data_IF_598503019320
#
_entry.id   IF_598503019320
#
_cell.length_a   1.000
_cell.length_b   1.000
_cell.length_c   1.000
_cell.angle_alpha   90.00
_cell.angle_beta   90.00
_cell.angle_gamma   90.00
#
_symmetry.space_group_name_H-M   'P 1'
#
loop_
_entity.id
_entity.type
_entity.pdbx_description
1 polymer ?
#
# COMPACT_ATOMS: atom_id res chain seq x y z
N UNK A 1 -14.99 -2.68 -2.04
CA UNK A 1 -14.45 -3.12 -0.55
C UNK A 1 -13.12 -3.74 -1.07
N UNK A 2 -11.97 -3.53 -0.71
CA UNK A 2 -10.76 -3.35 -0.87
C UNK A 2 -10.08 -4.86 -0.48
N UNK A 3 -10.40 -5.38 0.64
CA UNK A 3 -10.31 -6.60 1.06
C UNK A 3 -11.17 -7.52 0.38
N UNK A 4 -10.33 -9.07 0.05
CA UNK A 4 -11.21 -9.59 -0.76
C UNK A 4 -12.30 -10.22 0.36
N UNK A 5 -13.66 -10.98 -0.41
CA UNK A 5 -14.92 -11.41 0.75
C UNK A 5 -14.28 -12.33 2.00
N UNK A 6 -14.56 -11.75 2.66
CA UNK A 6 -14.32 -12.67 4.27
C UNK A 6 -15.49 -12.95 4.33
N UNK A 7 -15.37 -15.03 4.82
CA UNK A 7 -16.11 -15.46 4.90
C UNK A 7 -17.15 -15.61 6.67
N UNK A 8 -18.25 -14.63 6.08
CA UNK A 8 -19.14 -14.11 7.60
C UNK A 8 -19.51 -15.01 8.17
N UNK A 9 -20.12 -16.14 7.74
CA UNK A 9 -20.57 -17.55 8.48
C UNK A 9 -19.23 -18.35 9.47
N UNK A 10 -18.45 -18.05 9.20
CA UNK A 10 -16.89 -18.89 9.48
C UNK A 10 -16.74 -18.08 11.67
N UNK A 11 -17.01 -18.87 12.77
CA UNK A 11 -16.32 -18.55 13.71
C UNK A 11 -15.01 -18.64 14.33
N UNK A 12 -14.04 -18.08 14.38
CA UNK A 12 -13.91 -16.30 14.24
C UNK A 12 -14.03 -15.86 12.41
N UNK A 13 -14.78 -15.33 12.24
CA UNK A 13 -14.63 -14.75 10.79
C UNK A 13 -13.34 -14.14 10.57
N UNK A 14 -11.55 -14.71 9.90
CA UNK A 14 -10.91 -14.15 10.19
C UNK A 14 -9.73 -14.87 8.80
N UNK A 15 -9.07 -13.57 8.53
CA UNK A 15 -7.85 -13.76 6.93
C UNK A 15 -6.75 -12.96 7.38
N UNK A 16 -6.30 -14.05 6.64
CA UNK A 16 -4.62 -13.24 6.43
C UNK A 16 -4.63 -12.21 5.23
N UNK A 17 -4.12 -11.51 5.28
CA UNK A 17 -3.79 -10.37 4.29
C UNK A 17 -2.20 -10.04 4.10
N UNK A 18 -2.07 -9.98 3.09
CA UNK A 18 -0.45 -9.69 2.52
C UNK A 18 -0.42 -8.39 1.67
N UNK A 19 0.11 -7.52 1.85
CA UNK A 19 0.36 -5.81 1.50
C UNK A 19 1.72 -5.75 0.57
N UNK A 20 1.93 -5.57 -0.28
CA UNK A 20 3.50 -5.24 -0.56
C UNK A 20 3.37 -4.19 -0.63
N UNK A 21 4.49 -2.79 0.05
CA UNK A 21 4.20 -1.29 -0.28
C UNK A 21 5.40 -0.91 -1.51
N UNK A 22 5.44 0.60 -1.69
CA UNK A 22 6.64 1.11 -2.70
C UNK A 22 8.00 0.44 -2.80
N UNK A 23 8.53 0.43 -1.54
CA UNK A 23 9.42 -0.18 -1.32
C UNK A 23 10.16 -1.40 -1.18
N UNK A 24 8.79 -2.21 -1.67
CA UNK A 24 9.13 -3.50 -1.84
C UNK A 24 8.48 -4.86 -0.77
N UNK A 25 8.53 -4.02 0.38
CA UNK A 25 8.46 -5.00 1.69
C UNK A 25 7.12 -5.74 1.91
N UNK A 26 6.95 -6.58 2.25
CA UNK A 26 5.55 -7.39 2.33
C UNK A 26 5.04 -7.17 3.88
N UNK A 27 3.73 -6.70 3.88
CA UNK A 27 3.51 -6.63 5.42
C UNK A 27 2.60 -8.00 5.50
N UNK A 28 2.46 -8.69 6.38
CA UNK A 28 1.59 -9.42 6.68
C UNK A 28 0.21 -8.98 7.53
N UNK A 29 -0.97 -8.92 7.88
CA UNK A 29 -1.97 -8.46 8.44
C UNK A 29 -3.18 -9.23 8.52
N UNK A 30 -3.41 -9.53 10.19
CA UNK A 30 -4.59 -10.35 10.34
C UNK A 30 -5.66 -9.51 10.22
N UNK A 31 -6.85 -9.49 9.35
CA UNK A 31 -7.81 -8.93 8.77
C UNK A 31 -9.13 -9.53 9.80
N UNK A 32 -10.06 -9.25 10.88
CA UNK A 32 -11.26 -9.70 11.06
C UNK A 32 -12.27 -8.80 11.36
N UNK A 33 -13.48 -9.73 11.10
CA UNK A 33 -14.81 -8.84 11.09
C UNK A 33 -15.29 -9.17 12.63
N UNK A 34 -15.77 -8.41 13.23
CA UNK A 34 -15.26 -8.41 14.56
C UNK A 34 -16.26 -7.00 15.72
N UNK A 35 -16.42 -7.56 16.69
CA UNK A 35 -16.58 -6.76 17.77
C UNK A 35 -18.02 -6.01 17.58
N UNK A 36 -18.37 -5.08 18.67
CA UNK A 36 -19.87 -4.84 18.85
C UNK A 36 -20.24 -3.35 18.65
N UNK A 37 -20.46 -2.59 17.47
CA UNK A 37 -21.05 -2.91 16.56
C UNK A 37 -20.36 -3.69 15.85
N UNK A 38 -20.34 -4.78 14.60
CA UNK A 38 -18.94 -5.27 13.60
C UNK A 38 -18.95 -4.40 12.86
N UNK A 39 -17.13 -4.62 12.76
CA UNK A 39 -15.99 -3.53 11.66
C UNK A 39 -15.21 -4.33 11.57
N UNK A 40 -14.78 -4.02 10.27
CA UNK A 40 -13.33 -4.02 10.09
C UNK A 40 -12.48 -3.67 10.74
N UNK A 41 -11.16 -4.77 11.18
CA UNK A 41 -10.26 -4.76 12.01
C UNK A 41 -9.07 -5.12 11.72
N UNK A 42 -7.79 -4.34 11.33
CA UNK A 42 -6.49 -4.81 11.59
C UNK A 42 -6.41 -5.27 12.93
N UNK A 43 -5.71 -6.21 12.85
CA UNK A 43 -5.16 -6.88 14.42
C UNK A 43 -3.74 -7.46 14.53
N UNK A 44 -3.06 -8.67 14.26
CA UNK A 44 -1.96 -8.71 13.98
C UNK A 44 -1.16 -8.40 13.19
N UNK A 45 0.20 -7.57 12.97
CA UNK A 45 0.99 -7.12 12.39
C UNK A 45 0.69 -5.55 12.13
N UNK A 46 -0.60 -4.97 12.92
CA UNK A 46 -0.64 -3.22 12.44
C UNK A 46 0.51 -2.66 13.55
N UNK A 47 0.73 -3.26 14.48
CA UNK A 47 1.71 -2.04 15.46
C UNK A 47 3.42 -2.51 15.04
N UNK A 48 3.76 -3.15 14.41
CA UNK A 48 4.64 -3.76 13.63
C UNK A 48 4.61 -2.79 12.42
N UNK A 49 3.53 -2.64 11.60
CA UNK A 49 4.01 -1.74 10.39
C UNK A 49 3.76 -0.31 10.77
N UNK A 50 3.20 0.18 11.93
CA UNK A 50 2.85 1.56 12.42
C UNK A 50 4.38 1.92 12.88
N UNK A 51 4.87 0.92 13.64
CA UNK A 51 6.21 1.28 14.39
C UNK A 51 7.31 1.42 13.13
N UNK A 52 7.47 0.51 12.13
CA UNK A 52 8.63 0.72 11.41
C UNK A 52 8.32 1.54 10.12
N UNK A 53 7.56 1.80 9.95
CA UNK A 53 6.95 3.29 8.88
C UNK A 53 7.01 4.47 10.03
N UNK A 54 6.72 4.18 10.98
CA UNK A 54 7.05 5.45 11.94
C UNK A 54 6.28 6.72 11.70
N UNK A 55 4.58 5.47 11.89
CA UNK A 55 3.34 6.71 11.15
C UNK A 55 3.08 7.66 12.66
N UNK A 56 2.91 8.47 12.53
CA UNK A 56 1.83 9.56 13.49
C UNK A 56 0.15 9.58 13.15
N UNK A 57 -0.11 10.09 14.51
CA UNK A 57 -1.86 10.78 14.42
C UNK A 57 -1.42 12.18 12.66
N UNK A 58 -2.38 12.05 11.89
CA UNK A 58 -2.31 12.62 10.80
C UNK A 58 -1.58 12.03 9.59
N UNK A 59 -1.11 11.08 9.47
CA UNK A 59 -0.53 10.51 8.48
C UNK A 59 -1.49 9.04 8.19
N UNK A 60 -1.69 9.59 6.57
CA UNK A 60 -2.82 8.63 6.28
C UNK A 60 -2.35 7.07 5.32
N UNK A 61 -2.45 5.90 5.70
CA UNK A 61 -2.24 4.60 4.68
C UNK A 61 -3.59 4.37 3.39
N UNK A 62 -2.97 3.89 2.79
CA UNK A 62 -4.05 3.72 1.34
C UNK A 62 -3.35 2.63 0.82
N UNK A 63 -4.80 1.81 0.86
CA UNK A 63 -4.12 -0.05 0.31
C UNK A 63 -5.14 0.29 -1.35
N UNK A 64 -4.38 -0.53 -2.01
CA UNK A 64 -4.70 -0.84 -2.91
C UNK A 64 -4.85 -2.33 -3.67
N UNK A 65 -6.25 -2.38 -4.55
CA UNK A 65 -6.07 -4.10 -4.57
C UNK A 65 -5.77 -3.88 -5.98
N UNK A 66 -4.31 -4.59 -6.48
CA UNK A 66 -3.84 -5.10 -8.07
C UNK A 66 -5.50 -5.42 -8.80
N UNK A 67 -4.91 -5.31 -9.92
CA UNK A 67 -6.00 -6.17 -11.05
C UNK A 67 -5.81 -7.88 -10.97
N UNK A 68 -4.57 -8.25 -10.94
CA UNK A 68 -3.98 -10.15 -10.14
C UNK A 68 -4.45 -9.99 -9.09
N UNK A 69 -5.09 -9.56 -8.28
CA UNK A 69 -6.03 -9.82 -6.48
C UNK A 69 -4.44 -9.51 -5.50
N UNK A 70 -3.23 -8.72 -5.93
CA UNK A 70 -2.41 -8.51 -4.49
C UNK A 70 -3.01 -6.84 -4.36
N UNK A 71 -2.55 -7.13 -3.23
CA UNK A 71 -3.00 -5.71 -2.08
C UNK A 71 -1.40 -5.36 -2.09
N UNK A 72 -1.57 -3.53 -2.08
CA UNK A 72 -0.35 -2.74 -1.77
C UNK A 72 -0.62 -2.20 -1.06
N UNK A 73 0.01 -1.48 0.24
CA UNK A 73 0.17 -0.67 1.23
C UNK A 73 0.81 0.92 0.44
N UNK A 74 0.26 2.10 0.61
CA UNK A 74 1.00 3.25 0.32
C UNK A 74 0.72 4.02 1.69
N UNK A 75 2.08 4.89 2.34
CA UNK A 75 1.72 5.81 3.20
C UNK A 75 1.46 7.29 3.05
N UNK A 76 0.64 8.07 2.78
CA UNK A 76 0.52 9.59 2.62
C UNK A 76 0.80 10.60 4.02
N UNK A 77 1.74 11.00 4.16
CA UNK A 77 2.24 11.93 5.13
C UNK A 77 1.66 13.24 5.51
N UNK A 78 0.97 13.50 6.62
CA UNK A 78 0.43 15.06 6.63
C UNK A 78 1.87 15.99 6.40
N UNK A 79 0.94 16.64 5.01
CA UNK A 79 1.42 18.14 5.40
C UNK A 79 1.69 18.93 6.75
N UNK A 80 2.60 19.12 7.59
CA UNK A 80 2.78 19.48 8.75
C UNK A 80 1.99 21.35 8.11
N UNK A 81 0.80 21.98 8.13
CA UNK A 81 0.63 23.21 7.87
C UNK A 81 1.33 23.95 8.92
N UNK A 82 2.78 24.83 8.45
CA UNK A 82 2.98 25.52 8.91
C UNK A 82 2.58 26.89 7.95
N UNK A 83 1.47 27.54 8.65
CA UNK A 83 0.56 28.83 7.89
C UNK A 83 0.97 29.36 7.12
N UNK A 84 0.19 29.28 6.40
CA UNK A 84 0.57 30.84 5.18
C UNK A 84 0.35 30.63 3.63
N UNK A 85 -0.03 30.66 2.92
CA UNK A 85 -0.52 30.77 1.44
C UNK A 85 -1.26 29.80 0.63
N UNK A 86 -1.85 30.24 -0.53
CA UNK A 86 -2.25 29.06 -1.27
C UNK A 86 -1.88 28.60 -2.66
N UNK A 87 -2.54 27.40 -3.08
CA UNK A 87 -2.49 26.91 -4.20
C UNK A 87 -1.51 26.38 -5.64
N UNK A 88 -1.93 25.11 -5.92
CA UNK A 88 -1.46 25.20 -7.51
C UNK A 88 0.29 24.86 -7.46
N UNK A 89 0.52 23.86 -7.90
CA UNK A 89 1.79 23.22 -8.36
C UNK A 89 1.54 21.49 -8.72
N UNK A 90 0.21 21.55 -9.69
CA UNK A 90 0.45 20.57 -10.62
C UNK A 90 0.68 21.33 -11.82
N UNK A 91 1.74 20.69 -12.49
CA UNK A 91 2.01 21.41 -14.34
C UNK A 91 2.55 20.09 -14.55
N UNK A 92 1.94 19.13 -15.59
CA UNK A 92 2.59 18.14 -16.31
C UNK A 92 2.91 18.49 -17.69
N UNK A 93 4.19 19.23 -17.84
CA UNK A 93 4.83 19.47 -19.72
C UNK A 93 6.46 19.03 -19.14
N UNK A 94 6.76 17.99 -20.08
CA UNK A 94 8.06 17.94 -20.88
C UNK A 94 9.15 17.60 -20.27
N UNK A 95 9.87 16.41 -20.43
CA UNK A 95 10.77 16.14 -21.76
C UNK A 95 11.77 14.93 -21.54
N UNK A 96 11.29 14.08 -22.43
CA UNK A 96 12.96 13.21 -22.87
C UNK A 96 13.93 12.84 -22.49
N UNK A 97 14.83 12.00 -21.65
CA UNK A 97 15.86 11.45 -22.36
C UNK A 97 15.99 10.29 -22.69
N UNK A 98 16.44 9.77 -23.51
CA UNK A 98 16.64 8.30 -24.29
C UNK A 98 18.59 8.44 -23.52
N UNK A 99 18.48 6.34 -23.32
CA UNK A 99 19.29 5.92 -24.09
C UNK A 99 19.45 4.25 -23.40
N UNK A 100 20.22 4.06 -23.87
CA UNK A 100 20.02 2.03 -24.25
C UNK A 100 21.24 1.27 -23.61
N UNK A 101 20.92 -0.07 -23.25
CA UNK A 101 21.88 -1.07 -23.80
C UNK A 101 21.65 -2.10 -22.58
N UNK A 102 21.56 -3.32 -23.56
CA UNK A 102 21.81 -4.72 -22.85
C UNK A 102 22.18 -5.11 -21.28
N UNK A 103 21.23 -5.70 -20.60
CA UNK A 103 21.46 -7.76 -20.87
C UNK A 103 21.77 -8.32 -19.79
N UNK A 104 20.88 -9.88 -19.71
CA UNK A 104 21.58 -10.45 -18.83
C UNK A 104 20.94 -10.90 -17.19
N UNK A 105 19.85 -11.78 -17.34
CA UNK A 105 19.70 -13.18 -16.20
C UNK A 105 19.18 -12.49 -14.90
N UNK A 106 18.05 -12.78 -15.09
CA UNK A 106 17.02 -12.38 -13.92
C UNK A 106 15.65 -12.81 -13.57
N UNK A 107 15.10 -13.83 -14.51
CA UNK A 107 13.62 -14.40 -14.18
C UNK A 107 13.25 -14.89 -12.90
N UNK A 108 13.60 -14.31 -11.63
CA UNK A 108 13.29 -14.25 -10.13
C UNK A 108 13.05 -12.62 -9.90
N UNK A 109 13.84 -12.00 -10.44
CA UNK A 109 13.59 -10.49 -10.21
C UNK A 109 12.80 -9.49 -10.41
N UNK A 110 12.52 -9.95 -11.94
CA UNK A 110 11.83 -8.76 -12.82
C UNK A 110 10.00 -8.91 -12.37
N UNK A 111 10.00 -10.14 -11.65
CA UNK A 111 8.49 -10.18 -11.42
C UNK A 111 8.35 -9.10 -9.92
N UNK A 112 9.71 -9.08 -9.28
CA UNK A 112 9.32 -8.33 -7.54
C UNK A 112 9.12 -6.69 -8.25
N UNK A 113 10.43 -6.43 -9.30
CA UNK A 113 10.31 -5.06 -9.54
C UNK A 113 9.38 -4.53 -9.85
N UNK A 114 8.78 -5.35 -11.10
CA UNK A 114 7.24 -5.03 -11.89
C UNK A 114 6.13 -4.92 -10.72
N UNK A 115 5.98 -6.00 -9.83
CA UNK A 115 5.05 -5.67 -8.84
C UNK A 115 5.14 -4.39 -7.89
N UNK A 116 6.56 -4.12 -7.64
CA UNK A 116 7.00 -2.92 -6.64
C UNK A 116 6.72 -1.59 -7.69
N UNK A 117 7.08 -1.49 -8.40
CA UNK A 117 6.45 -0.46 -9.67
C UNK A 117 5.05 0.10 -10.01
N UNK A 118 4.33 -1.66 -9.87
CA UNK A 118 2.89 -1.60 -9.74
C UNK A 118 2.22 -1.09 -8.64
N UNK A 119 2.96 -1.13 -7.46
CA UNK A 119 2.37 -0.78 -6.42
C UNK A 119 2.33 0.92 -6.21
N UNK A 120 3.90 1.37 -6.95
CA UNK A 120 4.44 2.66 -7.20
C UNK A 120 2.67 3.77 -7.98
N UNK A 121 3.41 2.75 -8.88
CA UNK A 121 2.22 3.67 -10.09
C UNK A 121 0.85 3.68 -9.44
N UNK A 122 0.32 2.70 -8.89
CA UNK A 122 -0.86 2.28 -7.88
C UNK A 122 -1.11 3.63 -7.15
N UNK A 123 -0.34 4.03 -6.22
CA UNK A 123 -0.47 4.78 -5.09
C UNK A 123 -0.13 6.40 -5.89
N UNK A 124 0.39 6.94 -6.92
CA UNK A 124 1.25 8.32 -6.56
C UNK A 124 0.24 8.71 -8.18
#
# INVERSE_FOLDING_TARGET
>A
MIFPRLDYAADPSVQTRLAKDVHGETWKFRHIYGGTPRRHLLTTGWSTFVNHKKLVAGDSIVFLRAENGDLCVGVGRAKRGIGGGPESLWNPAGGNSALPYEGLNGAAAVREERQSNSCRDAIN
#
